data_IF_875905715012
#
_entry.id   IF_875905715012
#
_cell.length_a   1.000
_cell.length_b   1.000
_cell.length_c   1.000
_cell.angle_alpha   90.00
_cell.angle_beta   90.00
_cell.angle_gamma   90.00
#
_symmetry.space_group_name_H-M   'P 1'
#
loop_
_entity.id
_entity.type
_entity.pdbx_description
1 polymer ?
#
# COMPACT_ATOMS: atom_id res chain seq x y z
N UNK A 1 9.93 19.57 -10.10
CA UNK A 1 9.22 18.24 -10.62
C UNK A 1 10.35 16.67 -10.64
N UNK A 2 11.58 16.91 -10.50
CA UNK A 2 12.65 15.22 -11.15
C UNK A 2 12.52 15.15 -9.62
N UNK A 3 12.44 15.97 -8.49
CA UNK A 3 12.57 15.01 -6.82
C UNK A 3 12.03 14.46 -6.53
N UNK A 4 10.74 14.63 -7.09
CA UNK A 4 9.75 13.51 -6.93
C UNK A 4 9.94 12.32 -7.90
N UNK A 5 10.26 12.34 -8.70
CA UNK A 5 10.69 11.09 -9.49
C UNK A 5 12.24 10.68 -9.06
N UNK A 6 13.24 11.37 -8.11
CA UNK A 6 14.41 10.83 -7.61
C UNK A 6 13.95 9.33 -6.72
N UNK A 7 12.69 9.55 -6.14
CA UNK A 7 12.60 8.29 -5.32
C UNK A 7 11.50 7.38 -6.05
N UNK A 8 11.65 6.74 -6.61
CA UNK A 8 10.40 5.58 -7.87
C UNK A 8 9.41 4.86 -6.68
N UNK A 9 10.26 4.65 -5.57
CA UNK A 9 9.32 3.64 -4.80
C UNK A 9 8.36 4.74 -3.57
N UNK A 10 9.17 5.89 -3.05
CA UNK A 10 7.54 6.74 -2.74
C UNK A 10 6.64 7.03 -3.94
N UNK A 11 6.89 7.67 -5.65
CA UNK A 11 6.13 7.91 -6.41
C UNK A 11 4.79 6.51 -6.19
N UNK A 12 5.15 5.64 -6.63
CA UNK A 12 4.86 4.30 -6.61
C UNK A 12 3.93 4.30 -5.50
N UNK A 13 4.45 4.41 -4.28
CA UNK A 13 3.19 4.19 -2.51
C UNK A 13 2.52 5.21 -3.10
N UNK A 14 2.47 6.87 -3.11
CA UNK A 14 1.70 7.37 -3.77
C UNK A 14 0.45 7.18 -4.90
N UNK A 15 0.77 6.84 -5.64
CA UNK A 15 0.04 6.37 -6.93
C UNK A 15 -0.77 4.66 -6.14
N UNK A 16 -0.39 4.02 -5.76
CA UNK A 16 -0.91 2.87 -5.14
C UNK A 16 -1.87 3.31 -3.72
N UNK A 17 -1.78 4.31 -3.03
CA UNK A 17 -2.36 4.95 -1.64
C UNK A 17 -3.66 5.85 -2.12
N UNK A 18 -3.16 6.98 -3.18
CA UNK A 18 -4.18 7.99 -3.22
C UNK A 18 -4.41 7.82 -5.24
N UNK A 19 -3.73 6.99 -6.19
CA UNK A 19 -3.86 7.43 -7.16
C UNK A 19 -5.23 6.95 -8.09
N UNK A 20 -5.72 8.37 -8.28
CA UNK A 20 -6.41 7.77 -10.03
C UNK A 20 -6.30 7.16 -10.80
N UNK A 21 -7.35 6.36 -11.71
CA UNK A 21 -7.59 4.99 -12.64
C UNK A 21 -6.17 5.46 -13.42
N UNK A 22 -5.77 7.05 -13.89
CA UNK A 22 -5.21 7.68 -15.28
C UNK A 22 -3.44 7.83 -14.46
N UNK A 23 -3.29 7.92 -13.06
CA UNK A 23 -2.16 7.57 -12.59
C UNK A 23 -1.54 6.31 -12.32
N UNK A 24 -2.33 5.33 -12.26
CA UNK A 24 -2.15 4.08 -12.45
C UNK A 24 -2.20 3.80 -13.44
N UNK A 25 -2.87 3.92 -14.64
CA UNK A 25 -2.36 3.56 -15.58
C UNK A 25 -1.09 4.64 -16.44
N UNK A 26 -0.55 5.34 -16.02
CA UNK A 26 0.38 5.96 -15.98
C UNK A 26 1.45 5.13 -15.52
N UNK A 27 1.74 4.70 -14.45
CA UNK A 27 2.55 4.03 -13.58
C UNK A 27 2.77 2.80 -14.44
N UNK A 28 1.54 1.74 -14.95
CA UNK A 28 1.68 0.53 -15.55
C UNK A 28 2.39 0.46 -16.57
N UNK A 29 2.46 1.90 -17.38
CA UNK A 29 3.43 1.61 -18.74
C UNK A 29 4.90 1.81 -18.45
N UNK A 30 5.14 2.67 -17.62
CA UNK A 30 6.41 2.67 -16.95
C UNK A 30 7.17 2.15 -15.85
N UNK A 31 6.48 1.22 -15.28
CA UNK A 31 7.24 0.73 -14.14
C UNK A 31 6.55 -1.27 -14.13
N UNK A 32 7.44 -2.15 -13.36
CA UNK A 32 7.23 -3.32 -13.74
C UNK A 32 5.78 -3.81 -12.49
N UNK A 33 5.36 -5.21 -12.59
CA UNK A 33 5.18 -5.54 -11.01
C UNK A 33 6.06 -5.99 -10.56
N UNK A 34 7.06 -5.92 -10.31
CA UNK A 34 8.16 -5.96 -9.10
C UNK A 34 8.43 -4.96 -8.65
N UNK A 35 8.53 -3.78 -9.48
CA UNK A 35 8.60 -2.22 -8.98
C UNK A 35 7.70 -1.89 -7.61
N UNK A 36 6.23 -2.48 -8.28
CA UNK A 36 5.12 -2.57 -7.51
C UNK A 36 5.44 -3.28 -5.78
N UNK A 37 5.95 -4.63 -6.15
CA UNK A 37 6.30 -4.94 -5.05
C UNK A 37 7.56 -4.90 -4.31
N UNK A 38 7.99 -4.10 -5.03
CA UNK A 38 9.17 -3.39 -3.72
C UNK A 38 8.81 -2.22 -3.02
N UNK A 39 7.99 -1.29 -3.96
CA UNK A 39 7.28 0.23 -3.32
C UNK A 39 6.37 -0.54 -1.93
N UNK A 40 5.52 -1.11 -1.93
CA UNK A 40 5.03 -1.98 -1.26
C UNK A 40 5.53 -2.92 0.13
N UNK A 41 6.75 -3.46 -0.58
CA UNK A 41 7.24 -4.73 0.65
C UNK A 41 8.19 -3.33 1.59
N UNK A 42 8.72 -2.65 0.45
CA UNK A 42 9.43 -1.57 1.48
C UNK A 42 8.89 -0.53 2.25
N UNK A 43 7.48 -0.17 2.36
CA UNK A 43 7.14 1.14 2.64
C UNK A 43 7.24 0.79 4.27
N UNK A 44 6.99 2.36 4.57
CA UNK A 44 6.94 2.68 5.95
C UNK A 44 6.26 2.14 6.49
N UNK A 45 5.85 1.51 8.12
CA UNK A 45 4.72 1.15 8.70
C UNK A 45 4.14 2.20 8.70
N UNK A 46 2.41 2.10 8.54
CA UNK A 46 1.77 3.33 8.38
C UNK A 46 1.41 4.07 7.37
N UNK A 47 2.28 4.06 6.30
CA UNK A 47 2.04 4.23 4.90
C UNK A 47 0.78 4.08 4.22
N UNK A 48 0.46 2.95 4.00
CA UNK A 48 -1.04 2.19 3.86
C UNK A 48 -2.13 2.68 4.33
N UNK A 49 -3.15 2.67 4.07
CA UNK A 49 -4.71 2.32 4.80
C UNK A 49 -4.57 0.54 4.27
N UNK A 50 -5.41 0.11 5.55
CA UNK A 50 -4.99 -1.22 5.58
C UNK A 50 -5.71 -1.99 4.51
N UNK A 51 -7.35 -1.34 4.47
CA UNK A 51 -7.73 -2.08 3.17
C UNK A 51 -6.96 -1.82 1.38
N UNK A 52 -6.43 -1.00 1.28
CA UNK A 52 -5.20 -0.43 0.26
C UNK A 52 -4.29 -1.41 0.46
N UNK A 53 -3.29 -1.33 1.37
CA UNK A 53 -2.12 -2.44 1.33
C UNK A 53 -2.95 -4.07 1.27
N UNK A 54 -3.95 -4.66 1.77
CA UNK A 54 -4.71 -5.81 1.28
C UNK A 54 -4.66 -6.07 0.08
N UNK A 55 -5.62 -5.29 -0.61
CA UNK A 55 -6.46 -4.85 -2.13
C UNK A 55 -4.67 -4.94 -2.96
N UNK A 56 -3.88 -4.34 -2.81
CA UNK A 56 -2.63 -4.55 -3.26
C UNK A 56 -1.95 -5.13 -3.31
N UNK A 57 -1.34 -5.69 -1.98
CA UNK A 57 -1.26 -7.17 -1.98
C UNK A 57 -1.55 -8.51 -2.77
N UNK A 58 -3.38 -8.44 -2.61
CA UNK A 58 -3.91 -9.26 -3.44
C UNK A 58 -3.88 -9.04 -4.88
N UNK A 59 -3.62 -7.70 -5.64
CA UNK A 59 -3.60 -7.99 -7.24
C UNK A 59 -2.31 -8.14 -7.46
N UNK A 60 -1.65 -8.07 -6.31
CA UNK A 60 0.05 -8.37 -6.86
C UNK A 60 0.48 -10.10 -6.56
N UNK A 61 -0.06 -10.48 -6.04
CA UNK A 61 -0.56 -12.18 -5.92
C UNK A 61 0.46 -12.47 -4.56
N UNK A 62 0.75 -11.52 -3.92
CA UNK A 62 1.58 -11.34 -2.37
C UNK A 62 1.03 -11.92 -1.44
N UNK A 63 1.11 -12.95 -0.86
CA UNK A 63 0.72 -13.62 0.46
C UNK A 63 -0.09 -12.76 1.44
N UNK A 64 -1.05 -12.94 2.18
CA UNK A 64 -1.80 -11.95 2.46
C UNK A 64 -0.57 -12.12 3.87
N UNK A 65 -0.16 -10.51 4.57
CA UNK A 65 0.62 -10.15 5.64
C UNK A 65 -0.44 -9.50 6.56
N UNK A 66 0.07 -9.62 7.73
CA UNK A 66 -0.05 -8.35 9.13
C UNK A 66 0.03 -6.98 8.31
N UNK A 67 -0.91 -6.17 8.19
CA UNK A 67 -0.55 -4.81 7.91
C UNK A 67 0.61 -3.92 8.64
N UNK A 68 1.67 -3.33 8.01
CA UNK A 68 2.86 -2.84 8.51
C UNK A 68 2.47 -1.80 9.69
N UNK A 69 2.51 -1.89 10.62
CA UNK A 69 1.92 -0.93 11.78
C UNK A 69 2.55 0.42 11.86
N UNK A 70 2.24 1.45 12.05
CA UNK A 70 2.51 2.93 12.66
C UNK A 70 1.04 3.71 12.21
N UNK A 71 0.20 3.60 13.58
CA UNK A 71 -0.54 4.95 14.03
C UNK A 71 -0.12 5.14 14.69
N UNK A 72 0.06 6.18 15.79
CA UNK A 72 -0.03 6.74 17.07
C UNK A 72 -1.11 6.57 17.35
N UNK A 73 -1.90 6.33 16.96
CA UNK A 73 -3.39 6.14 17.72
C UNK A 73 -4.19 4.75 17.71
N UNK A 74 -3.27 3.98 17.74
CA UNK A 74 -4.10 3.15 18.95
C UNK A 74 -4.88 3.27 20.00
N UNK A 75 -4.81 4.12 20.11
CA UNK A 75 -4.84 4.91 21.84
C UNK A 75 -6.61 5.01 22.10
N UNK A 76 -7.73 5.15 21.25
CA UNK A 76 -8.69 4.93 21.31
C UNK A 76 -9.75 3.59 20.51
N UNK A 77 -9.17 2.25 21.18
CA UNK A 77 -9.52 0.82 21.19
C UNK A 77 -9.08 0.05 19.57
N UNK A 78 -8.16 -0.76 19.84
CA UNK A 78 -7.95 -1.80 19.70
C UNK A 78 -8.45 -2.68 19.83
N UNK A 79 -9.49 -3.25 20.17
CA UNK A 79 -10.59 -4.45 20.13
C UNK A 79 -11.11 -4.93 19.06
N UNK A 80 -11.60 -4.10 18.72
CA UNK A 80 -12.63 -4.24 17.68
C UNK A 80 -12.68 -4.39 16.08
N UNK A 81 -11.63 -3.63 15.61
CA UNK A 81 -11.34 -4.16 14.62
C UNK A 81 -11.04 -5.65 13.45
N UNK A 82 -10.85 -6.45 14.36
CA UNK A 82 -10.18 -8.09 13.78
C UNK A 82 -11.62 -8.63 14.37
N UNK A 83 -12.53 -8.65 14.93
CA UNK A 83 -13.30 -9.12 15.16
C UNK A 83 -14.36 -9.47 14.12
N UNK A 84 -14.65 -8.58 13.56
CA UNK A 84 -15.49 -8.74 12.06
C UNK A 84 -15.21 -9.03 10.85
N UNK A 85 -13.84 -9.94 10.78
CA UNK A 85 -12.87 -10.12 9.88
C UNK A 85 -12.68 -11.27 9.51
N UNK A 86 -13.69 -12.29 10.28
CA UNK A 86 -13.45 -13.50 9.78
C UNK A 86 -14.32 -13.82 8.57
N UNK A 87 -13.70 -14.36 7.26
CA UNK A 87 -14.53 -14.86 6.19
C UNK A 87 -14.99 -16.61 6.65
N UNK A 88 -16.07 -16.40 6.18
CA UNK A 88 -16.50 -17.90 6.23
C UNK A 88 -16.29 -18.29 4.72
#
# INVERSE_FOLDING_TARGET
MEEVLADKNFYLRLVMQYGEQRFLNLANKHFTTQDFIEAIETAPPGFFFAEVWHEWRKRLGLPKKRTPVRFAECENDPEDWWRNYRPE
#
